data_IF_966681335819
#
_entry.id   IF_966681335819
#
_cell.length_a   1.000
_cell.length_b   1.000
_cell.length_c   1.000
_cell.angle_alpha   90.00
_cell.angle_beta   90.00
_cell.angle_gamma   90.00
#
_symmetry.space_group_name_H-M   'P 1'
#
loop_
_entity.id
_entity.type
_entity.pdbx_description
1 polymer ?
#
# COMPACT_ATOMS: atom_id res chain seq x y z
N UNK A 1 -58.33 -25.46 -23.57
CA UNK A 1 -57.20 -25.21 -23.67
C UNK A 1 -56.92 -23.81 -23.21
N UNK A 2 -55.38 -23.80 -23.30
CA UNK A 2 -54.49 -23.02 -22.70
C UNK A 2 -54.33 -22.20 -20.96
N UNK A 3 -53.52 -23.22 -20.29
CA UNK A 3 -53.06 -22.64 -19.23
C UNK A 3 -51.90 -21.96 -19.48
N UNK A 4 -51.69 -20.80 -18.33
CA UNK A 4 -50.32 -20.17 -17.94
C UNK A 4 -49.91 -20.07 -16.57
N UNK A 5 -49.86 -20.34 -15.48
CA UNK A 5 -48.58 -20.48 -15.29
C UNK A 5 -47.70 -19.21 -14.50
N UNK A 6 -48.30 -18.81 -13.96
CA UNK A 6 -47.55 -17.46 -13.07
C UNK A 6 -46.75 -17.82 -12.16
N UNK A 7 -45.59 -17.49 -12.27
CA UNK A 7 -44.15 -18.09 -11.31
C UNK A 7 -44.07 -17.23 -9.75
N UNK A 8 -44.05 -17.78 -8.89
CA UNK A 8 -44.03 -17.04 -7.34
C UNK A 8 -42.02 -16.96 -7.18
N UNK A 9 -42.14 -15.88 -6.94
CA UNK A 9 -40.77 -15.77 -6.09
C UNK A 9 -40.60 -15.40 -4.93
N UNK A 10 -40.05 -16.42 -4.28
CA UNK A 10 -39.95 -16.49 -2.94
C UNK A 10 -39.03 -15.30 -2.13
N UNK A 11 -39.53 -14.64 -1.50
CA UNK A 11 -38.66 -13.46 -0.64
C UNK A 11 -38.19 -13.80 0.60
N UNK A 12 -37.10 -14.32 0.95
CA UNK A 12 -36.89 -14.73 2.34
C UNK A 12 -35.95 -13.82 2.76
N UNK A 13 -36.56 -12.76 3.38
CA UNK A 13 -35.86 -11.83 4.45
C UNK A 13 -36.05 -12.14 5.69
N UNK A 14 -35.31 -12.95 6.60
CA UNK A 14 -35.51 -13.19 8.00
C UNK A 14 -34.56 -12.53 8.68
N UNK A 15 -35.22 -11.67 9.39
CA UNK A 15 -34.39 -10.98 10.92
C UNK A 15 -35.58 -10.68 11.85
N UNK A 16 -35.61 -12.01 12.84
CA UNK A 16 -36.39 -12.10 13.97
C UNK A 16 -35.86 -10.81 15.21
N UNK A 17 -37.27 -10.12 15.65
CA UNK A 17 -37.25 -9.28 16.63
C UNK A 17 -37.44 -10.22 17.84
N UNK A 18 -36.57 -10.29 18.87
CA UNK A 18 -37.20 -10.62 20.30
C UNK A 18 -36.64 -9.46 20.94
N UNK A 19 -37.23 -8.33 21.54
CA UNK A 19 -37.39 -7.90 22.90
C UNK A 19 -36.44 -8.61 24.40
N UNK A 20 -36.10 -8.61 25.36
CA UNK A 20 -36.17 -8.71 26.56
C UNK A 20 -35.76 -7.17 27.10
N UNK A 21 -36.34 -6.69 28.13
CA UNK A 21 -36.12 -6.01 29.39
C UNK A 21 -35.56 -6.56 30.80
N UNK A 22 -34.78 -5.67 31.29
CA UNK A 22 -35.16 -6.20 33.25
C UNK A 22 -33.66 -4.98 33.28
N UNK A 23 -34.63 -3.66 34.26
CA UNK A 23 -34.54 -3.08 35.50
C UNK A 23 -32.90 -3.27 35.69
N UNK A 24 -32.36 -1.69 36.36
CA UNK A 24 -32.07 -1.40 37.52
C UNK A 24 -31.05 -1.73 38.25
N UNK A 25 -30.35 -1.22 38.85
CA UNK A 25 -29.07 -0.79 40.21
C UNK A 25 -28.26 -2.08 41.13
N UNK A 26 -27.07 -1.74 40.89
CA UNK A 26 -26.84 -0.71 42.03
C UNK A 26 -25.00 -1.04 41.95
N UNK A 27 -24.46 0.08 42.13
CA UNK A 27 -22.96 0.29 42.22
C UNK A 27 -22.35 -0.18 43.52
N UNK A 28 -21.39 -1.29 43.02
CA UNK A 28 -20.51 -1.96 44.11
C UNK A 28 -19.40 -1.71 43.28
N UNK A 29 -17.96 -0.49 44.20
CA UNK A 29 -16.81 -0.69 43.67
C UNK A 29 -15.97 -1.68 45.07
N UNK A 30 -15.01 -2.59 44.10
CA UNK A 30 -14.22 -3.57 44.43
C UNK A 30 -12.94 -3.55 43.54
N UNK A 31 -12.53 -2.82 44.33
CA UNK A 31 -10.51 -2.53 43.82
C UNK A 31 -10.07 -4.13 43.88
N UNK A 32 -9.49 -3.79 42.52
CA UNK A 32 -8.64 -4.65 41.90
C UNK A 32 -7.52 -4.78 42.12
N UNK A 33 -6.47 -5.53 42.74
CA UNK A 33 -4.89 -5.04 42.95
C UNK A 33 -4.04 -4.95 41.36
N UNK A 34 -3.46 -4.01 42.15
CA UNK A 34 -2.54 -4.22 40.75
C UNK A 34 -1.27 -5.17 40.68
N UNK A 35 -1.09 -5.68 39.62
CA UNK A 35 -0.14 -6.77 39.41
C UNK A 35 0.55 -6.70 38.43
N UNK A 36 1.71 -6.36 38.76
CA UNK A 36 2.82 -5.41 37.92
C UNK A 36 3.38 -6.77 36.91
N UNK A 37 2.98 -6.66 35.67
CA UNK A 37 3.38 -7.74 34.49
C UNK A 37 5.08 -6.87 34.25
N UNK A 38 5.98 -7.66 34.93
CA UNK A 38 7.46 -7.27 34.55
C UNK A 38 8.01 -7.72 33.38
N UNK A 39 8.09 -6.81 32.02
CA UNK A 39 8.81 -6.93 30.98
C UNK A 39 9.99 -7.09 31.30
N UNK A 40 10.42 -9.06 31.13
CA UNK A 40 11.21 -9.48 30.65
C UNK A 40 11.74 -9.32 29.37
N UNK A 41 12.32 -8.29 28.66
CA UNK A 41 12.79 -7.86 27.69
C UNK A 41 14.03 -9.22 26.81
N UNK A 42 13.01 -10.33 26.32
CA UNK A 42 14.42 -11.39 25.86
C UNK A 42 14.63 -10.70 24.41
N UNK A 43 15.93 -9.63 24.51
CA UNK A 43 16.71 -9.12 23.32
C UNK A 43 17.24 -10.61 22.80
N UNK A 44 17.26 -11.22 21.85
CA UNK A 44 17.79 -12.16 21.04
C UNK A 44 19.27 -11.33 19.93
N UNK A 45 20.26 -11.26 20.76
CA UNK A 45 21.67 -10.52 20.34
C UNK A 45 22.58 -11.60 19.46
N UNK A 46 22.22 -11.44 18.11
CA UNK A 46 23.31 -12.36 17.27
C UNK A 46 24.53 -11.96 17.63
N UNK A 47 25.55 -12.57 17.78
CA UNK A 47 27.01 -11.90 18.06
C UNK A 47 27.56 -11.85 17.06
N UNK A 48 28.13 -10.80 16.61
CA UNK A 48 29.20 -10.55 15.99
C UNK A 48 30.24 -9.65 15.98
N UNK A 49 31.66 -10.90 15.96
CA UNK A 49 32.66 -10.63 16.90
C UNK A 49 33.40 -9.25 16.24
N UNK A 50 33.75 -8.45 17.21
CA UNK A 50 34.89 -7.26 17.28
C UNK A 50 36.15 -8.09 16.89
N UNK A 51 36.34 -6.97 15.53
CA UNK A 51 38.16 -6.76 15.30
C UNK A 51 37.85 -5.39 15.75
N UNK A 52 39.07 -5.24 16.75
CA UNK A 52 39.41 -3.61 16.90
C UNK A 52 40.68 -3.68 16.09
N UNK A 53 40.69 -2.73 15.22
CA UNK A 53 42.25 -1.83 14.69
C UNK A 53 41.97 -0.76 15.24
N UNK A 54 42.69 -0.46 16.00
CA UNK A 54 42.81 0.80 16.56
C UNK A 54 43.49 1.88 15.89
N UNK A 55 43.11 3.17 15.55
CA UNK A 55 43.74 4.26 15.33
C UNK A 55 43.84 5.54 16.48
N UNK A 56 44.71 5.74 16.75
CA UNK A 56 44.69 6.84 17.46
C UNK A 56 45.00 7.89 16.63
N UNK A 57 44.54 8.96 16.72
CA UNK A 57 44.80 10.83 16.36
C UNK A 57 45.73 11.18 17.33
N UNK A 58 46.51 11.77 16.36
CA UNK A 58 47.46 12.44 17.10
C UNK A 58 46.63 14.38 17.02
N UNK A 59 47.30 14.60 18.25
CA UNK A 59 46.79 15.90 18.75
C UNK A 59 47.30 17.26 17.97
N UNK A 60 46.38 18.43 18.00
CA UNK A 60 46.31 19.57 17.46
C UNK A 60 47.64 20.60 17.86
N UNK A 61 48.83 21.22 16.80
CA UNK A 61 49.22 22.51 17.35
C UNK A 61 49.14 23.14 16.49
N UNK A 62 48.73 24.94 16.62
CA UNK A 62 48.60 25.56 15.53
C UNK A 62 50.10 26.32 15.67
N UNK A 63 50.04 26.61 14.35
CA UNK A 63 51.09 27.59 14.06
C UNK A 63 50.80 28.89 12.85
N UNK A 64 51.29 29.92 13.17
CA UNK A 64 50.70 31.59 12.38
C UNK A 64 51.33 31.19 11.23
N UNK A 65 50.85 32.49 10.51
CA UNK A 65 51.43 33.71 10.08
C UNK A 65 51.11 33.64 8.13
N UNK A 66 50.45 34.64 7.90
CA UNK A 66 50.66 35.71 6.54
C UNK A 66 51.36 35.19 5.38
N UNK A 67 50.82 35.54 3.84
CA UNK A 67 51.41 36.25 3.16
C UNK A 67 50.05 36.69 2.53
N UNK A 68 49.88 38.06 1.68
CA UNK A 68 49.53 38.03 0.66
C UNK A 68 50.23 37.69 -0.59
N UNK A 69 49.65 37.36 -2.12
CA UNK A 69 49.25 38.09 -3.20
C UNK A 69 48.44 37.29 -4.28
N UNK A 70 47.57 38.70 -4.76
CA UNK A 70 46.55 38.29 -5.84
C UNK A 70 46.84 37.62 -7.24
N UNK A 71 46.67 36.65 -7.47
CA UNK A 71 46.77 36.69 -9.26
C UNK A 71 45.64 35.95 -9.78
N UNK A 72 44.90 36.75 -11.08
CA UNK A 72 44.69 35.85 -11.92
C UNK A 72 43.28 34.86 -11.69
N UNK A 73 42.27 35.78 -12.00
CA UNK A 73 40.63 35.19 -12.47
C UNK A 73 40.69 34.60 -13.39
N UNK A 74 41.19 33.28 -14.57
CA UNK A 74 39.84 33.02 -15.66
C UNK A 74 39.71 31.56 -15.19
N UNK A 75 38.46 31.77 -14.41
CA UNK A 75 37.88 30.14 -14.57
C UNK A 75 37.48 30.12 -15.30
N UNK A 76 37.26 29.70 -16.84
CA UNK A 76 36.35 29.49 -17.21
C UNK A 76 36.12 27.64 -17.13
N UNK A 77 34.91 28.10 -16.20
CA UNK A 77 33.94 26.93 -15.59
C UNK A 77 32.86 26.85 -16.89
N UNK A 78 32.57 25.35 -17.08
CA UNK A 78 32.36 24.77 -18.41
C UNK A 78 30.70 25.08 -18.14
N UNK A 79 29.65 26.35 -18.17
CA UNK A 79 28.61 26.17 -18.02
C UNK A 79 27.83 25.39 -19.00
N UNK A 80 27.91 24.16 -19.13
CA UNK A 80 27.21 23.15 -19.70
C UNK A 80 26.06 23.37 -18.80
N UNK A 81 24.68 24.11 -18.87
CA UNK A 81 23.94 24.37 -18.70
C UNK A 81 22.88 23.34 -19.70
N UNK A 82 23.25 22.24 -19.48
CA UNK A 82 22.12 21.09 -19.67
C UNK A 82 20.61 21.31 -18.93
N UNK A 83 20.07 22.26 -19.88
CA UNK A 83 18.85 22.28 -19.81
C UNK A 83 18.20 21.26 -20.13
N UNK A 84 17.98 20.52 -19.49
CA UNK A 84 17.17 19.33 -19.51
C UNK A 84 15.72 20.05 -19.65
N UNK A 85 15.57 19.98 -21.06
CA UNK A 85 14.06 20.59 -21.03
C UNK A 85 13.10 19.24 -20.75
N UNK A 86 12.73 19.01 -20.01
CA UNK A 86 11.52 18.00 -19.32
C UNK A 86 10.16 18.66 -19.63
N UNK A 87 10.32 18.81 -21.13
CA UNK A 87 8.66 19.40 -21.86
C UNK A 87 8.33 17.46 -22.77
N UNK A 88 7.87 17.05 -21.51
CA UNK A 88 7.09 15.81 -22.01
C UNK A 88 6.21 14.82 -21.00
N UNK A 89 5.83 15.68 -20.06
CA UNK A 89 4.90 14.71 -18.97
C UNK A 89 3.74 16.07 -18.48
N UNK A 90 4.24 17.33 -18.66
CA UNK A 90 2.78 18.29 -18.30
C UNK A 90 1.98 18.42 -19.22
N UNK A 91 2.16 17.87 -20.11
CA UNK A 91 0.98 17.46 -21.70
C UNK A 91 -0.11 17.07 -21.60
N UNK A 92 -0.16 16.30 -20.70
CA UNK A 92 -1.02 15.17 -20.82
C UNK A 92 -2.39 15.08 -19.51
N UNK A 93 -1.59 15.87 -18.66
CA UNK A 93 -2.41 16.65 -17.26
C UNK A 93 -3.42 17.07 -17.29
N UNK A 94 -4.69 16.66 -17.28
CA UNK A 94 -6.52 18.06 -17.11
C UNK A 94 -6.12 18.33 -15.73
N UNK A 95 -6.83 19.31 -15.70
CA UNK A 95 -7.25 19.91 -14.56
C UNK A 95 -8.31 19.43 -13.90
N UNK A 96 -8.18 18.64 -12.58
CA UNK A 96 -9.25 18.04 -11.61
C UNK A 96 -10.45 18.84 -11.69
N UNK A 97 -11.32 18.24 -12.10
CA UNK A 97 -13.02 18.74 -11.63
C UNK A 97 -13.01 20.13 -12.53
N UNK A 98 -13.90 20.70 -11.31
CA UNK A 98 -13.61 22.29 -11.30
C UNK A 98 -12.55 22.98 -10.84
N UNK A 99 -11.49 22.57 -10.45
CA UNK A 99 -10.25 23.05 -10.29
C UNK A 99 -9.62 23.50 -11.11
N UNK A 100 -8.41 24.56 -10.50
CA UNK A 100 -7.58 24.95 -12.01
C UNK A 100 -6.11 24.28 -12.22
N UNK A 101 -5.46 23.77 -13.13
CA UNK A 101 -4.54 23.12 -13.70
C UNK A 101 -3.48 23.33 -12.40
N UNK A 102 -2.92 24.70 -12.48
CA UNK A 102 -1.98 24.83 -11.45
C UNK A 102 -2.45 24.21 -10.00
N UNK A 103 -3.56 24.15 -9.46
CA UNK A 103 -3.93 23.51 -8.25
C UNK A 103 -3.80 22.24 -8.14
N UNK A 104 -4.01 21.37 -9.53
CA UNK A 104 -4.03 19.96 -9.39
C UNK A 104 -2.57 19.49 -9.44
N UNK A 105 -1.90 20.01 -10.24
CA UNK A 105 -0.44 20.04 -10.25
C UNK A 105 0.76 20.08 -8.67
N UNK A 106 0.01 21.30 -8.52
CA UNK A 106 0.31 21.12 -6.81
C UNK A 106 0.11 19.81 -5.74
N UNK A 107 -1.27 19.60 -6.10
CA UNK A 107 -1.44 18.77 -5.32
C UNK A 107 -0.82 17.42 -5.73
N UNK A 108 -1.12 17.15 -6.78
CA UNK A 108 0.24 15.95 -7.27
C UNK A 108 1.72 16.22 -6.70
N UNK A 109 2.19 17.30 -7.00
CA UNK A 109 3.25 17.08 -6.11
C UNK A 109 3.52 16.83 -4.92
N UNK A 110 2.29 17.16 -3.82
CA UNK A 110 2.64 16.86 -2.37
C UNK A 110 1.65 15.55 -2.19
N UNK A 111 0.76 14.98 -3.05
CA UNK A 111 0.41 13.52 -2.69
C UNK A 111 0.47 13.13 -3.85
N UNK A 112 1.28 12.22 -3.94
CA UNK A 112 2.02 11.29 -5.15
C UNK A 112 1.24 10.06 -5.38
N UNK A 113 0.69 9.56 -6.34
CA UNK A 113 0.05 8.39 -6.43
C UNK A 113 0.53 7.11 -5.70
N UNK A 114 1.35 6.37 -5.22
CA UNK A 114 1.86 5.73 -4.63
C UNK A 114 1.72 6.31 -2.73
N UNK A 115 1.81 7.45 -2.56
CA UNK A 115 1.55 7.69 -1.68
C UNK A 115 0.50 8.09 -0.74
N UNK A 116 -1.06 8.51 -1.84
CA UNK A 116 -2.12 8.75 -1.77
C UNK A 116 -2.58 6.77 -1.81
N UNK A 117 -2.26 6.25 -2.82
CA UNK A 117 -2.35 4.52 -2.88
C UNK A 117 -2.11 3.87 -1.53
N UNK A 118 -1.25 4.69 -0.84
CA UNK A 118 -0.93 3.60 0.77
C UNK A 118 -1.63 3.78 1.71
N UNK A 119 -2.11 5.25 1.38
CA UNK A 119 -3.48 5.50 2.65
C UNK A 119 -4.25 4.24 2.09
N UNK A 120 -5.02 4.77 1.19
CA UNK A 120 -6.45 4.18 0.49
C UNK A 120 -5.93 2.28 0.94
N UNK A 121 -5.20 1.93 0.79
CA UNK A 121 -4.54 0.47 1.19
C UNK A 121 -5.20 0.06 2.74
N UNK A 122 -4.17 1.26 3.65
CA UNK A 122 -4.42 1.39 4.79
C UNK A 122 -6.17 1.62 5.10
N UNK A 123 -6.99 1.75 4.86
CA UNK A 123 -8.29 1.92 5.28
C UNK A 123 -8.96 0.78 4.77
N UNK A 124 -8.41 -0.66 3.44
CA UNK A 124 -9.41 -1.35 4.03
C UNK A 124 -10.74 -1.45 2.86
N UNK A 125 -10.59 -0.39 1.74
CA UNK A 125 -11.81 -0.68 1.35
C UNK A 125 -12.09 -2.02 0.76
N UNK A 126 -13.12 -2.75 0.56
CA UNK A 126 -13.58 -3.48 -0.06
C UNK A 126 -13.84 -3.93 -1.78
N UNK A 127 -14.65 -2.30 -2.35
CA UNK A 127 -15.56 -2.39 -3.36
C UNK A 127 -15.37 -0.69 -3.53
N UNK A 128 -15.86 -0.69 -5.23
CA UNK A 128 -15.92 0.58 -5.53
C UNK A 128 -17.33 1.39 -4.45
N UNK A 129 -17.97 0.30 -4.20
CA UNK A 129 -18.98 0.78 -3.67
C UNK A 129 -18.77 1.45 -2.19
N UNK A 130 -18.21 0.58 -1.14
CA UNK A 130 -17.76 1.23 -0.03
C UNK A 130 -17.01 2.40 -0.23
N UNK A 131 -16.13 2.21 -1.63
CA UNK A 131 -15.31 4.05 -1.69
C UNK A 131 -16.27 5.22 -1.73
N UNK A 132 -17.71 4.92 -2.83
CA UNK A 132 -18.35 5.86 -2.65
C UNK A 132 -19.24 6.27 -1.56
N UNK A 133 -19.62 5.20 -0.79
CA UNK A 133 -19.65 5.60 0.92
C UNK A 133 -18.86 6.25 1.82
N UNK A 134 -17.83 5.80 1.33
CA UNK A 134 -16.22 6.45 2.41
C UNK A 134 -16.27 8.32 1.66
N UNK A 135 -16.16 8.20 0.64
CA UNK A 135 -16.03 9.94 -0.07
C UNK A 135 -17.45 10.53 0.36
N UNK A 136 -18.66 10.09 0.21
CA UNK A 136 -20.05 10.54 1.07
C UNK A 136 -19.63 10.95 2.52
N UNK A 137 -19.23 10.05 3.23
CA UNK A 137 -19.19 9.92 4.84
C UNK A 137 -17.94 11.09 5.17
N UNK A 138 -17.03 11.51 4.28
CA UNK A 138 -16.10 12.20 4.23
C UNK A 138 -14.55 11.61 4.79
N UNK A 139 -15.07 10.17 5.31
CA UNK A 139 -13.52 9.20 6.00
C UNK A 139 -12.22 9.43 5.42
N UNK A 140 -11.95 9.87 4.17
CA UNK A 140 -10.71 9.54 3.21
C UNK A 140 -10.15 11.23 3.83
N UNK A 141 -10.39 12.24 4.08
CA UNK A 141 -9.64 12.85 4.95
C UNK A 141 -9.44 13.84 3.82
N UNK A 142 -8.44 15.03 3.51
CA UNK A 142 -7.99 15.78 2.66
C UNK A 142 -6.86 15.35 1.67
N UNK A 143 -5.98 14.15 2.18
CA UNK A 143 -4.75 13.85 1.62
C UNK A 143 -5.60 12.56 0.42
N UNK A 144 -6.71 12.12 -0.05
CA UNK A 144 -6.45 11.04 -0.93
C UNK A 144 -8.10 12.18 -1.98
N UNK A 145 -7.93 11.96 -2.99
CA UNK A 145 -9.01 12.73 -3.91
C UNK A 145 -10.02 11.82 -4.12
N UNK A 146 -10.79 12.55 -4.32
CA UNK A 146 -12.30 11.62 -4.30
C UNK A 146 -12.52 10.82 -5.07
N UNK A 147 -12.00 11.72 -6.32
CA UNK A 147 -11.92 10.71 -8.03
C UNK A 147 -10.47 10.66 -8.53
N UNK A 148 -9.71 9.90 -8.12
CA UNK A 148 -8.84 9.14 -8.51
C UNK A 148 -7.91 8.43 -9.85
N UNK A 149 -8.95 8.43 -10.14
CA UNK A 149 -8.71 7.98 -11.54
C UNK A 149 -9.01 9.36 -12.46
N UNK A 150 -9.64 10.38 -12.27
CA UNK A 150 -8.98 11.51 -12.78
C UNK A 150 -7.71 12.67 -12.21
N UNK A 151 -7.54 12.28 -11.13
CA UNK A 151 -6.50 12.69 -10.63
C UNK A 151 -4.95 12.34 -10.84
N UNK A 152 -5.00 10.96 -10.59
CA UNK A 152 -3.99 9.96 -11.51
C UNK A 152 -4.18 9.55 -12.92
N UNK A 153 -4.84 10.03 -13.34
CA UNK A 153 -5.10 9.72 -14.90
C UNK A 153 -3.71 8.84 -15.55
N UNK A 154 -2.88 9.41 -15.69
CA UNK A 154 -1.36 8.90 -15.92
C UNK A 154 -1.26 7.63 -15.21
N UNK A 155 -0.80 7.46 -14.21
CA UNK A 155 -0.33 6.53 -13.05
C UNK A 155 -1.66 5.21 -12.71
N UNK A 156 -3.01 6.00 -13.54
CA UNK A 156 -4.50 5.14 -12.86
C UNK A 156 -4.64 3.51 -13.20
N UNK A 157 -4.42 2.33 -13.22
CA UNK A 157 -4.72 1.22 -14.12
C UNK A 157 -6.21 0.69 -14.08
N UNK A 158 -6.67 0.68 -12.66
CA UNK A 158 -7.67 -0.11 -12.40
C UNK A 158 -8.42 0.50 -10.66
N UNK A 159 -9.60 0.44 -10.72
CA UNK A 159 -10.41 0.31 -9.19
C UNK A 159 -9.98 -0.84 -7.99
N UNK A 160 -9.54 -2.27 -8.57
CA UNK A 160 -8.93 -2.94 -8.20
C UNK A 160 -7.43 -2.71 -7.86
N UNK A 161 -6.55 -2.22 -8.56
CA UNK A 161 -5.41 -2.03 -7.85
C UNK A 161 -4.82 -0.59 -7.01
N UNK A 162 -6.07 0.45 -7.37
CA UNK A 162 -5.78 1.34 -6.48
C UNK A 162 -6.48 1.34 -4.82
N UNK A 163 -7.51 -0.08 -4.91
CA UNK A 163 -8.19 -0.24 -3.45
C UNK A 163 -7.08 -1.22 -2.72
N UNK A 164 -6.08 -1.86 -3.88
CA UNK A 164 -5.09 -3.08 -3.28
C UNK A 164 -5.68 -4.15 -2.79
N UNK A 165 -6.64 -4.62 -3.86
CA UNK A 165 -7.93 -5.83 -3.94
C UNK A 165 -6.63 -6.72 -4.75
N UNK A 166 -6.69 -7.68 -4.30
CA UNK A 166 -5.65 -9.29 -4.81
C UNK A 166 -6.69 -9.62 -6.07
N UNK A 167 -5.64 -10.02 -6.95
CA UNK A 167 -6.42 -10.34 -8.28
C UNK A 167 -7.49 -11.75 -8.02
N UNK A 168 -8.12 -11.98 -8.98
CA UNK A 168 -8.98 -13.28 -9.12
C UNK A 168 -8.08 -14.79 -9.21
N UNK A 169 -9.42 -15.40 -9.04
CA UNK A 169 -8.44 -16.99 -8.86
C UNK A 169 -7.71 -17.23 -9.90
N UNK A 170 -8.63 -17.20 -11.31
CA UNK A 170 -7.52 -17.39 -13.08
C UNK A 170 -6.55 -16.51 -12.85
N UNK A 171 -6.89 -14.92 -12.66
CA UNK A 171 -5.62 -14.13 -12.73
C UNK A 171 -4.42 -14.64 -12.04
N UNK A 172 -4.40 -14.73 -11.02
CA UNK A 172 -3.57 -15.29 -9.89
C UNK A 172 -2.75 -16.42 -10.60
N UNK A 173 -3.61 -17.61 -11.03
CA UNK A 173 -2.74 -18.49 -11.33
C UNK A 173 -2.35 -18.55 -12.68
N UNK A 174 -2.97 -17.19 -13.80
CA UNK A 174 -2.01 -17.09 -14.48
C UNK A 174 -0.74 -16.49 -14.55
N UNK A 175 -0.41 -15.31 -13.43
CA UNK A 175 0.69 -14.94 -13.11
C UNK A 175 1.58 -15.94 -12.70
N UNK A 176 1.40 -16.85 -12.11
CA UNK A 176 1.80 -17.66 -11.35
C UNK A 176 2.52 -18.53 -11.92
N UNK A 177 1.92 -19.24 -13.27
CA UNK A 177 2.68 -20.12 -14.35
C UNK A 177 3.00 -19.68 -14.95
N UNK A 178 2.43 -18.59 -16.08
CA UNK A 178 2.88 -18.15 -17.35
C UNK A 178 3.98 -17.19 -17.05
N UNK A 179 3.68 -16.05 -15.43
CA UNK A 179 4.71 -14.70 -15.89
C UNK A 179 5.73 -15.26 -15.32
N UNK A 180 5.32 -16.01 -13.44
CA UNK A 180 6.46 -16.49 -12.99
C UNK A 180 7.28 -17.84 -13.54
N UNK A 181 6.72 -18.74 -14.19
CA UNK A 181 6.91 -20.08 -14.23
C UNK A 181 6.75 -20.81 -12.77
N UNK A 182 6.19 -21.08 -11.99
CA UNK A 182 5.89 -21.66 -10.72
C UNK A 182 5.19 -22.72 -11.03
N UNK A 183 5.83 -23.87 -10.34
CA UNK A 183 5.27 -25.16 -10.40
C UNK A 183 4.83 -25.74 -9.24
N UNK A 184 4.95 -25.16 -7.83
CA UNK A 184 4.37 -25.68 -6.83
C UNK A 184 4.54 -24.59 -5.83
N UNK A 185 3.63 -24.76 -5.04
CA UNK A 185 3.15 -23.94 -4.01
C UNK A 185 4.23 -23.61 -2.77
N UNK A 186 5.27 -24.30 -2.92
CA UNK A 186 6.46 -24.21 -2.07
C UNK A 186 7.21 -23.24 -2.81
N UNK A 187 7.62 -23.37 -3.87
CA UNK A 187 8.39 -22.35 -4.68
C UNK A 187 7.57 -20.95 -4.72
N UNK A 188 6.21 -21.03 -4.89
CA UNK A 188 5.39 -19.62 -4.68
C UNK A 188 5.48 -19.27 -3.52
N UNK A 189 5.30 -19.69 -2.35
CA UNK A 189 5.60 -19.35 -0.83
C UNK A 189 6.57 -18.77 -0.84
N UNK A 190 8.12 -18.88 -1.65
CA UNK A 190 9.25 -18.77 -1.04
C UNK A 190 9.49 -17.48 -1.76
N UNK A 191 8.53 -17.34 -2.66
CA UNK A 191 9.00 -16.35 -3.59
C UNK A 191 8.67 -14.96 -3.47
N UNK A 192 6.80 -15.20 -3.05
CA UNK A 192 6.45 -14.20 -1.99
C UNK A 192 7.12 -13.34 -0.94
N UNK A 193 7.62 -14.54 0.04
CA UNK A 193 8.78 -13.96 1.04
C UNK A 193 10.17 -13.38 0.39
N UNK A 194 10.80 -13.87 -0.54
CA UNK A 194 12.10 -13.29 -0.63
C UNK A 194 11.84 -12.14 -1.52
N UNK A 195 10.72 -11.82 -2.26
CA UNK A 195 10.67 -10.61 -3.13
C UNK A 195 8.77 -9.91 -2.75
N UNK A 196 8.92 -9.87 -1.87
CA UNK A 196 7.58 -8.92 -0.96
C UNK A 196 7.10 -7.84 -2.04
N UNK A 197 8.09 -6.73 -2.39
CA UNK A 197 7.64 -6.13 -3.32
C UNK A 197 7.16 -6.28 -4.89
N UNK A 198 7.90 -6.96 -5.05
CA UNK A 198 7.08 -7.42 -6.54
C UNK A 198 6.10 -8.65 -6.44
N UNK A 199 5.93 -9.34 -5.23
CA UNK A 199 4.39 -10.02 -4.98
C UNK A 199 3.18 -8.73 -4.67
N UNK A 200 3.53 -7.88 -3.85
CA UNK A 200 2.58 -6.30 -3.48
C UNK A 200 2.19 -5.99 -4.98
N UNK A 201 3.03 -5.86 -5.85
CA UNK A 201 3.20 -5.12 -6.91
C UNK A 201 1.91 -6.43 -7.89
N UNK A 202 2.35 -7.70 -7.78
CA UNK A 202 1.22 -8.19 -8.44
C UNK A 202 0.51 -8.91 -8.07
N UNK A 203 -0.22 -8.37 -6.96
CA UNK A 203 -1.35 -8.33 -6.38
C UNK A 203 -1.72 -9.78 -6.02
N UNK A 204 -0.90 -10.48 -5.49
CA UNK A 204 -0.70 -12.44 -5.48
C UNK A 204 -1.03 -12.44 -4.06
N UNK A 205 -1.68 -13.07 -3.66
CA UNK A 205 -2.01 -13.44 -2.26
C UNK A 205 -0.74 -14.16 -1.38
N UNK A 206 -0.56 -14.10 -0.06
CA UNK A 206 0.62 -15.05 0.13
C UNK A 206 0.38 -16.21 -0.02
N UNK A 207 -1.13 -16.65 0.49
CA UNK A 207 -1.74 -17.98 0.64
C UNK A 207 -2.93 -18.38 -0.25
N UNK A 208 -3.01 -18.59 -1.63
CA UNK A 208 -3.54 -19.01 -2.35
C UNK A 208 -4.36 -19.91 -2.08
N UNK A 209 -4.30 -20.74 -1.41
CA UNK A 209 -4.80 -22.43 -0.50
C UNK A 209 -6.10 -21.59 0.15
N UNK A 210 -5.43 -20.77 1.22
CA UNK A 210 -6.46 -20.02 1.74
C UNK A 210 -7.24 -18.90 0.95
N UNK A 211 -7.07 -17.84 0.33
CA UNK A 211 -7.76 -16.78 -0.06
C UNK A 211 -8.81 -17.35 -0.73
N UNK A 212 -8.53 -18.06 -1.84
CA UNK A 212 -9.58 -19.00 -2.76
C UNK A 212 -10.26 -19.95 -2.17
N UNK A 213 -10.57 -20.04 -1.24
CA UNK A 213 -10.99 -21.66 -0.32
C UNK A 213 -12.38 -22.30 -1.27
N UNK A 214 -13.01 -21.06 -1.34
CA UNK A 214 -14.33 -21.51 -2.28
C UNK A 214 -13.77 -22.25 -4.00
N UNK A 215 -12.58 -21.84 -4.86
CA UNK A 215 -12.61 -22.41 -5.48
C UNK A 215 -11.40 -22.82 -5.68
N UNK A 216 -10.92 -23.21 -4.47
CA UNK A 216 -9.60 -24.08 -4.28
C UNK A 216 -10.00 -25.84 -4.95
N UNK A 217 -9.81 -26.40 -5.65
CA UNK A 217 -9.66 -27.73 -5.82
C UNK A 217 -8.07 -28.19 -5.28
N UNK A 218 -7.45 -28.02 -6.23
CA UNK A 218 -5.78 -28.79 -5.37
C UNK A 218 -5.01 -28.34 -6.42
N UNK A 219 -3.51 -28.34 -5.56
CA UNK A 219 -2.50 -27.57 -5.82
C UNK A 219 -2.27 -28.02 -7.13
N UNK A 220 -2.28 -29.03 -7.89
CA UNK A 220 -1.69 -29.53 -9.28
C UNK A 220 -2.74 -28.50 -10.17
N UNK A 221 -3.79 -28.71 -10.47
CA UNK A 221 -4.70 -27.72 -11.01
C UNK A 221 -4.46 -26.20 -10.69
N UNK A 222 -3.95 -25.55 -9.69
CA UNK A 222 -3.32 -24.31 -9.75
C UNK A 222 -2.79 -24.02 -10.53
N UNK A 223 -1.47 -25.02 -10.91
CA UNK A 223 0.00 -24.73 -11.35
C UNK A 223 0.00 -25.50 -12.82
N UNK A 224 -0.98 -26.15 -13.31
CA UNK A 224 -1.27 -27.02 -14.69
C UNK A 224 -1.42 -24.82 -15.10
N UNK A 225 -0.20 -25.73 -16.66
CA UNK A 225 -0.28 -24.59 -17.37
C UNK A 225 -1.65 -24.61 -18.24
N UNK A 226 -1.78 -23.31 -18.61
CA UNK A 226 -3.27 -23.00 -19.01
C UNK A 226 -2.63 -22.77 -20.73
#
# INVERSE_FOLDING_TARGET
>A
MRAAVFEERDDRSKHWILLLSASTLLLRTSSFPVIGFSTSSRRRHCGLGENEVGFRLPRATAVTSSTLLAVGRSSSDDDDDDDDDDEDETTTILPYRNRSLAWTLRYRRLNPYERARSRVISFGHRSKDDWDDAVSSGQLGQYVPSHPDEMYAIEWVSWDEWLGLMRTYDETRYMATNVLGLKCLGEYTSFVECDAKRAEGLRIPARPDIYYEDEWIDEQSFFEKS
#
